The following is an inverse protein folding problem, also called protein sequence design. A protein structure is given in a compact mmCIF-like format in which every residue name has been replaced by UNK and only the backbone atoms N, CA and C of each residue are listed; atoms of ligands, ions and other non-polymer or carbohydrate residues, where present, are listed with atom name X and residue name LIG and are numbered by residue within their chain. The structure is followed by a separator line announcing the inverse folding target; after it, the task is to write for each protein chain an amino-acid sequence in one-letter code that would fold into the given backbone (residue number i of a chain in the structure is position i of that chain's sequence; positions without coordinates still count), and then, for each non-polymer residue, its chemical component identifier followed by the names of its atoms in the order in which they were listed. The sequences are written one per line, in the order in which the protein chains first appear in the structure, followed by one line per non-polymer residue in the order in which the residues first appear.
data_IF_746060932919
#
_entry.id   IF_746060932919
#
_cell.length_a   1.000
_cell.length_b   1.000
_cell.length_c   1.000
_cell.angle_alpha   90.00
_cell.angle_beta   90.00
_cell.angle_gamma   90.00
#
_symmetry.space_group_name_H-M   'P 1'
#
loop_
_entity.id
_entity.type
_entity.pdbx_description
1 polymer ?
#
# COMPACT_ATOMS: atom_id res chain seq x y z
N UNK A 1 12.35 7.41 5.02
CA UNK A 1 11.25 6.45 5.46
C UNK A 1 10.09 6.44 4.74
N UNK A 2 9.42 5.05 4.28
CA UNK A 2 8.18 4.32 3.81
C UNK A 2 7.02 4.94 4.82
N UNK A 3 6.16 5.00 4.11
CA UNK A 3 4.83 5.15 4.80
C UNK A 3 4.15 3.82 3.98
N UNK A 4 3.24 3.13 4.69
CA UNK A 4 2.19 2.21 4.67
C UNK A 4 1.07 2.41 4.86
N UNK A 5 0.09 1.74 4.13
CA UNK A 5 -1.18 1.83 4.38
C UNK A 5 -1.93 0.77 3.94
N UNK A 6 -2.12 -0.07 4.87
CA UNK A 6 -3.52 -0.98 4.25
C UNK A 6 -4.76 -1.18 4.67
N UNK A 7 -5.65 -0.91 3.87
CA UNK A 7 -6.89 -1.24 4.01
C UNK A 7 -7.57 -1.76 5.24
N UNK A 8 -8.49 -0.97 5.96
CA UNK A 8 -9.25 -1.83 6.66
C UNK A 8 -10.40 -1.88 6.89
N UNK A 9 -11.33 -2.47 7.03
CA UNK A 9 -12.88 -2.38 6.96
C UNK A 9 -13.33 -1.80 8.06
N UNK A 10 -12.65 -1.70 9.24
CA UNK A 10 -13.24 -1.38 10.56
C UNK A 10 -13.22 -0.27 10.86
N UNK A 11 -12.23 0.09 9.87
CA UNK A 11 -12.53 2.59 10.10
C UNK A 11 -13.02 2.49 9.05
N UNK A 12 -13.94 3.84 9.22
CA UNK A 12 -15.22 4.54 8.58
C UNK A 12 -14.31 4.82 7.04
N UNK A 13 -15.30 4.78 6.02
CA UNK A 13 -15.31 5.73 4.52
C UNK A 13 -13.93 5.61 4.57
N UNK A 14 -13.18 4.44 3.59
CA UNK A 14 -11.62 4.00 2.67
C UNK A 14 -10.76 3.80 3.59
N UNK A 15 -11.50 3.60 5.15
CA UNK A 15 -10.49 3.04 6.22
C UNK A 15 -8.95 2.47 6.08
N UNK A 16 -7.92 2.46 6.74
CA UNK A 16 -6.39 1.84 6.59
C UNK A 16 -6.00 1.84 8.15
N UNK A 17 -5.43 0.97 8.20
CA UNK A 17 -4.16 1.31 9.24
C UNK A 17 -3.00 1.71 8.66
N UNK A 18 -2.11 2.74 9.48
CA UNK A 18 -0.28 3.17 9.16
C UNK A 18 0.38 2.83 9.86
N UNK A 19 1.38 2.22 8.80
CA UNK A 19 2.72 1.68 9.62
C UNK A 19 4.16 3.08 8.64
N UNK A 20 4.66 3.54 9.46
CA UNK A 20 5.75 3.89 8.90
C UNK A 20 6.88 2.85 9.28
N UNK A 21 7.98 2.91 8.42
CA UNK A 21 8.83 1.72 8.11
C UNK A 21 10.18 2.62 8.08
N UNK A 22 11.05 2.17 8.96
CA UNK A 22 12.62 2.94 8.72
C UNK A 22 13.31 2.62 7.87
N UNK A 23 14.16 3.41 7.71
CA UNK A 23 15.46 3.35 6.40
C UNK A 23 15.94 1.80 6.55
N UNK A 24 16.24 1.32 8.24
CA UNK A 24 16.93 -0.23 8.12
C UNK A 24 16.22 -1.05 8.96
N UNK A 25 15.19 -0.92 8.60
CA UNK A 25 13.81 -1.83 8.66
C UNK A 25 13.12 -2.57 7.76
N UNK A 26 12.72 -4.05 7.65
CA UNK A 26 12.10 -4.86 6.97
C UNK A 26 10.68 -5.31 7.55
N UNK A 27 9.69 -4.65 6.38
CA UNK A 27 8.12 -4.87 6.97
C UNK A 27 7.92 -5.73 5.51
N UNK A 28 6.91 -7.00 6.06
CA UNK A 28 6.74 -7.65 5.43
C UNK A 28 5.11 -7.62 5.77
N UNK A 29 3.96 -7.25 4.55
CA UNK A 29 2.75 -7.26 4.55
C UNK A 29 1.92 -8.53 3.73
N UNK A 30 1.28 -9.35 4.21
CA UNK A 30 0.24 -10.41 3.68
C UNK A 30 -1.13 -9.75 3.28
N UNK A 31 -1.86 -9.97 2.94
CA UNK A 31 -3.40 -9.55 2.92
C UNK A 31 -3.97 -10.61 2.61
N UNK A 32 -5.36 -10.76 1.86
CA UNK A 32 -6.28 -11.60 1.37
C UNK A 32 -6.23 -10.91 0.16
N UNK A 33 -6.90 -11.29 -0.97
CA UNK A 33 -7.08 -10.77 -2.58
C UNK A 33 -8.22 -9.60 -2.11
N UNK A 34 -7.89 -9.27 -3.15
CA UNK A 34 -9.15 -7.80 -3.05
C UNK A 34 -8.94 -6.93 -1.80
N UNK A 35 -7.47 -6.93 -1.22
CA UNK A 35 -7.25 -6.08 -0.41
C UNK A 35 -6.26 -4.89 -0.75
N UNK A 36 -6.87 -3.54 -0.76
CA UNK A 36 -6.08 -2.17 -1.25
C UNK A 36 -4.64 -1.74 -0.36
N UNK A 37 -3.48 -1.73 -0.91
CA UNK A 37 -1.99 -1.43 -0.11
C UNK A 37 -1.55 0.02 -0.80
N UNK A 38 -1.21 0.68 -0.11
CA UNK A 38 -0.30 1.94 -0.71
C UNK A 38 1.04 2.26 -0.02
N UNK A 39 2.31 2.25 -0.54
CA UNK A 39 3.29 2.67 -0.51
C UNK A 39 4.05 3.84 -0.79
N UNK A 40 4.26 4.57 -0.34
CA UNK A 40 5.34 6.01 -0.46
C UNK A 40 6.06 6.42 0.43
N UNK A 41 7.74 6.08 -0.70
CA UNK A 41 8.55 6.83 0.19
C UNK A 41 8.53 8.21 0.47
N UNK A 42 8.76 8.75 1.36
CA UNK A 42 8.34 9.95 1.97
C UNK A 42 9.88 10.37 2.79
N UNK A 43 11.37 9.50 1.93
CA UNK A 43 12.61 10.19 2.10
C UNK A 43 13.16 11.15 0.88
N UNK A 44 13.10 12.40 0.84
CA UNK A 44 13.89 13.45 0.21
C UNK A 44 15.06 12.99 -0.50
N UNK A 45 15.73 11.67 0.04
CA UNK A 45 17.26 11.91 -0.06
C UNK A 45 17.79 10.45 -0.30
N UNK A 46 16.82 9.56 0.20
CA UNK A 46 16.84 7.93 0.15
C UNK A 46 15.66 7.11 -0.84
N UNK A 47 16.39 6.20 -1.62
CA UNK A 47 15.30 5.49 -2.37
C UNK A 47 14.91 4.05 -1.64
N UNK A 48 13.80 4.00 -1.31
CA UNK A 48 12.88 3.20 -0.70
C UNK A 48 12.83 1.65 -2.16
N UNK A 49 13.35 0.41 -2.15
CA UNK A 49 12.82 -0.30 -3.04
C UNK A 49 11.09 -0.93 -2.41
N UNK A 50 10.48 -1.34 -3.99
CA UNK A 50 9.38 -2.12 -3.03
C UNK A 50 9.37 -3.46 -4.01
N UNK A 51 9.18 -4.52 -3.11
CA UNK A 51 9.01 -5.66 -3.97
C UNK A 51 7.39 -6.59 -3.62
N UNK A 52 6.87 -6.52 -4.51
CA UNK A 52 5.59 -7.19 -3.93
C UNK A 52 5.09 -8.87 -5.13
N UNK A 53 4.53 -9.54 -4.55
CA UNK A 53 4.02 -10.58 -4.92
C UNK A 53 2.64 -10.57 -5.43
N UNK A 54 2.10 -10.34 -6.83
CA UNK A 54 0.91 -10.92 -7.11
C UNK A 54 0.42 -12.16 -7.55
N UNK A 55 -0.96 -12.60 -7.30
CA UNK A 55 -1.73 -13.62 -7.14
C UNK A 55 -1.70 -13.79 -8.67
N UNK A 56 -1.97 -12.72 -9.55
CA UNK A 56 -2.69 -12.78 -10.67
C UNK A 56 -2.41 -11.51 -11.65
N UNK A 57 -2.33 -11.49 -13.13
CA UNK A 57 -1.61 -10.72 -14.12
C UNK A 57 -2.47 -9.69 -14.10
N UNK A 58 -1.89 -8.52 -14.07
CA UNK A 58 -2.54 -6.64 -13.92
C UNK A 58 -3.57 -6.70 -15.02
N UNK A 59 -4.69 -6.70 -14.63
CA UNK A 59 -5.93 -5.99 -16.09
C UNK A 59 -6.35 -5.08 -15.60
N UNK A 60 -5.43 -4.13 -16.57
CA UNK A 60 -6.07 -2.19 -16.31
C UNK A 60 -7.18 -1.88 -16.45
N UNK A 61 -7.84 -2.91 -17.67
CA UNK A 61 -9.73 -2.75 -17.84
C UNK A 61 -10.00 -3.42 -16.81
N UNK A 62 -9.89 -3.66 -15.82
CA UNK A 62 -11.16 -4.18 -14.86
C UNK A 62 -11.58 -2.75 -14.29
N UNK A 63 -12.67 -2.73 -13.78
CA UNK A 63 -13.07 -1.93 -13.04
C UNK A 63 -13.28 -1.93 -11.60
N UNK A 64 -12.54 -2.81 -11.01
CA UNK A 64 -12.25 -3.81 -9.69
C UNK A 64 -10.85 -2.79 -9.34
N UNK A 65 -10.47 -2.26 -9.93
CA UNK A 65 -8.82 -1.59 -9.37
C UNK A 65 -9.07 -0.18 -9.41
N UNK A 66 -9.66 0.33 -7.91
CA UNK A 66 -9.68 1.40 -7.51
C UNK A 66 -8.33 2.48 -7.01
N UNK A 67 -7.87 3.48 -8.05
CA UNK A 67 -6.69 4.05 -8.24
C UNK A 67 -7.10 5.49 -7.06
N UNK A 68 -6.32 6.19 -6.65
CA UNK A 68 -6.40 7.13 -5.61
C UNK A 68 -7.27 7.31 -4.89
N UNK A 69 -8.25 5.95 -3.87
CA UNK A 69 -8.91 5.90 -3.02
C UNK A 69 -8.09 6.90 -1.83
N UNK A 70 -6.82 6.93 -1.35
CA UNK A 70 -6.68 7.86 -0.42
C UNK A 70 -5.64 9.49 -1.13
N UNK A 71 -6.24 10.26 -1.52
CA UNK A 71 -6.10 11.09 -2.08
C UNK A 71 -5.04 12.00 -1.54
N UNK A 72 -5.09 11.62 0.02
CA UNK A 72 -4.24 12.47 1.02
C UNK A 72 -2.57 12.04 0.83
N UNK A 73 -2.45 10.78 0.52
CA UNK A 73 -1.34 9.96 0.36
C UNK A 73 -0.35 10.94 -0.70
#
# INVERSE_FOLDING_TARGET
MTKFRLENPHFEENGYAESAIGVDEVAVAASPSGTAHALINIDPVRTTFFLGCQDDVINYSSNTTDFNVWKDL
#
